data_IF_404949519503
#
_entry.id   IF_404949519503
#
_cell.length_a   1.000
_cell.length_b   1.000
_cell.length_c   1.000
_cell.angle_alpha   90.00
_cell.angle_beta   90.00
_cell.angle_gamma   90.00
#
_symmetry.space_group_name_H-M   'P 1'
#
loop_
_entity.id
_entity.type
_entity.pdbx_description
1 polymer ?
#
# COMPACT_ATOMS: atom_id res chain seq x y z
N UNK A 1 18.88 3.54 12.66
CA UNK A 1 20.09 2.58 12.81
C UNK A 1 20.22 1.31 11.78
N UNK A 2 21.35 0.78 11.21
CA UNK A 2 21.04 -0.12 10.32
C UNK A 2 21.37 -1.30 11.16
N UNK A 3 21.55 -1.25 13.01
CA UNK A 3 21.93 -2.80 13.64
C UNK A 3 20.62 -3.35 13.92
N UNK A 4 19.26 -1.96 14.05
CA UNK A 4 18.02 -2.75 14.06
C UNK A 4 17.74 -3.42 15.31
N UNK A 5 18.14 -2.55 16.36
CA UNK A 5 18.49 -3.21 17.56
C UNK A 5 16.52 -3.79 17.97
N UNK A 6 15.77 -3.90 17.74
CA UNK A 6 14.37 -4.03 18.34
C UNK A 6 13.82 -5.62 17.63
N UNK A 7 14.15 -5.40 16.72
CA UNK A 7 13.63 -6.30 15.95
C UNK A 7 14.03 -6.22 14.20
N UNK A 8 13.63 -7.23 13.30
CA UNK A 8 13.61 -6.85 11.74
C UNK A 8 12.63 -6.46 11.28
N UNK A 9 13.34 -5.10 10.40
CA UNK A 9 11.88 -4.03 9.74
C UNK A 9 11.75 -4.32 8.56
N UNK A 10 9.91 -5.51 9.11
CA UNK A 10 9.11 -5.56 7.81
C UNK A 10 8.16 -5.26 7.90
N UNK A 11 7.47 -4.67 7.09
CA UNK A 11 6.07 -4.49 6.72
C UNK A 11 4.90 -5.49 7.48
N UNK A 12 5.25 -6.36 6.81
CA UNK A 12 4.37 -7.29 7.06
C UNK A 12 4.60 -8.43 8.25
N UNK A 13 5.82 -8.09 9.45
CA UNK A 13 6.13 -8.22 10.34
C UNK A 13 5.22 -7.92 11.47
N UNK A 14 4.44 -9.39 12.31
CA UNK A 14 3.88 -8.45 13.16
C UNK A 14 4.28 -7.84 14.48
N UNK A 15 5.44 -8.63 14.94
CA UNK A 15 6.38 -7.71 15.93
C UNK A 15 6.46 -6.16 15.37
N UNK A 16 6.96 -5.92 14.55
CA UNK A 16 7.14 -4.52 13.71
C UNK A 16 5.66 -3.62 14.09
N UNK A 17 4.07 -4.42 13.36
CA UNK A 17 3.03 -4.04 13.41
C UNK A 17 2.64 -3.47 14.87
N UNK A 18 2.51 -4.27 15.59
CA UNK A 18 2.61 -4.03 17.34
C UNK A 18 2.92 -2.92 17.51
N UNK A 19 4.75 -2.54 17.89
CA UNK A 19 5.33 -1.86 18.19
C UNK A 19 4.92 -0.61 17.59
N UNK A 20 4.81 -0.25 16.29
CA UNK A 20 4.12 1.08 15.59
C UNK A 20 2.62 1.31 16.06
N UNK A 21 1.50 0.01 16.67
CA UNK A 21 0.36 0.10 17.17
C UNK A 21 -0.07 0.98 18.35
N UNK A 22 1.05 0.60 19.70
CA UNK A 22 2.07 0.47 20.72
C UNK A 22 2.10 2.22 20.83
N UNK A 23 2.78 2.47 19.88
CA UNK A 23 3.21 4.15 19.52
C UNK A 23 2.39 4.90 19.56
N UNK A 24 1.44 4.28 18.52
CA UNK A 24 -0.14 4.94 18.23
C UNK A 24 -0.21 5.48 19.21
N UNK A 25 -0.90 3.94 20.30
CA UNK A 25 -2.36 4.52 21.55
C UNK A 25 -1.05 5.10 22.29
N UNK A 26 0.26 5.17 22.73
CA UNK A 26 0.66 5.89 23.98
C UNK A 26 0.80 7.27 23.27
N UNK A 27 1.00 8.01 22.23
CA UNK A 27 1.22 9.52 21.49
C UNK A 27 0.09 9.89 21.19
N UNK A 28 -1.34 9.24 21.24
CA UNK A 28 -2.39 9.51 20.95
C UNK A 28 -2.14 9.83 19.19
N UNK A 29 -1.64 9.36 18.41
CA UNK A 29 -1.76 9.82 16.94
C UNK A 29 -2.44 9.49 16.19
N UNK A 30 -2.62 10.13 15.01
CA UNK A 30 -4.08 9.64 13.53
C UNK A 30 -3.39 8.89 13.10
N UNK A 31 -2.46 8.44 12.90
CA UNK A 31 -1.71 6.91 12.35
C UNK A 31 -0.94 6.63 11.95
N UNK A 32 0.04 5.76 12.41
CA UNK A 32 1.56 4.90 12.51
C UNK A 32 1.99 4.32 11.03
N UNK A 33 2.90 4.86 10.82
CA UNK A 33 3.61 4.46 9.46
C UNK A 33 5.29 3.64 10.08
N UNK A 34 5.17 2.42 9.20
CA UNK A 34 6.14 1.71 9.66
C UNK A 34 6.73 1.31 8.25
N UNK A 35 7.86 1.51 8.15
CA UNK A 35 9.26 0.96 7.11
C UNK A 35 10.12 0.17 6.95
N UNK A 36 10.27 -0.53 5.84
CA UNK A 36 11.23 -1.57 6.31
C UNK A 36 12.84 -1.10 6.45
N UNK A 37 14.08 -2.01 5.84
CA UNK A 37 15.41 -1.84 6.29
C UNK A 37 15.66 -0.57 5.46
N UNK A 38 15.14 -0.72 4.32
CA UNK A 38 15.62 0.11 2.79
C UNK A 38 14.81 1.03 2.40
N UNK A 39 13.50 1.17 3.50
CA UNK A 39 12.39 1.96 3.32
C UNK A 39 11.66 2.19 1.79
N UNK A 40 11.32 0.91 0.85
CA UNK A 40 10.87 0.95 -0.17
C UNK A 40 9.17 0.40 -0.17
N UNK A 41 8.92 -0.01 1.19
CA UNK A 41 7.74 -1.05 1.61
C UNK A 41 7.37 -0.07 3.26
N UNK A 42 6.09 0.62 3.07
CA UNK A 42 5.40 0.78 3.72
C UNK A 42 3.89 0.40 4.64
N UNK A 43 4.17 -0.22 5.67
CA UNK A 43 2.92 -0.57 6.89
C UNK A 43 2.29 0.67 7.87
N UNK A 44 1.04 0.15 7.43
CA UNK A 44 0.17 1.79 8.27
C UNK A 44 -0.61 1.18 9.28
N UNK A 45 -0.92 1.89 10.22
CA UNK A 45 -1.91 1.41 11.39
C UNK A 45 -2.43 2.38 11.77
N UNK A 46 -4.10 1.90 11.84
CA UNK A 46 -4.74 3.56 12.51
C UNK A 46 -4.35 4.07 13.62
N UNK A 47 -5.62 4.61 14.33
CA UNK A 47 -5.11 5.45 15.41
C UNK A 47 -6.07 4.99 16.36
N UNK A 48 -6.23 3.60 16.22
CA UNK A 48 -6.70 2.77 17.18
C UNK A 48 -5.68 1.75 17.34
N UNK A 49 -4.83 1.90 16.45
CA UNK A 49 -3.57 0.45 16.55
C UNK A 49 -4.16 -1.06 15.80
N UNK A 50 -5.36 -0.99 14.84
CA UNK A 50 -5.08 -1.90 13.71
C UNK A 50 -4.28 -1.49 12.71
N UNK A 51 -3.99 -2.99 12.03
CA UNK A 51 -3.53 -2.82 10.74
C UNK A 51 -4.43 -2.26 9.65
N UNK A 52 -3.88 -1.39 8.90
CA UNK A 52 -4.47 -1.36 7.55
C UNK A 52 -3.71 -2.28 6.56
N UNK A 53 -4.52 -3.34 5.93
CA UNK A 53 -3.14 -3.72 5.24
C UNK A 53 -2.71 -3.21 3.52
N UNK A 54 -1.95 -3.46 3.32
CA UNK A 54 -1.23 -2.26 2.34
C UNK A 54 -1.95 -2.05 0.92
N UNK A 55 -2.94 -3.40 0.47
CA UNK A 55 -3.45 -3.37 -0.78
C UNK A 55 -5.09 -2.49 -0.47
N UNK A 56 -5.25 -2.71 0.74
CA UNK A 56 -6.76 -1.56 0.89
C UNK A 56 -5.98 0.19 1.01
N UNK A 57 -4.62 0.45 1.72
CA UNK A 57 -3.94 1.46 1.34
C UNK A 57 -3.71 2.15 -0.14
N UNK A 58 -3.90 0.81 -0.61
CA UNK A 58 -3.46 1.55 -2.17
C UNK A 58 -4.73 1.52 -2.78
N UNK A 59 -6.35 0.83 -2.10
CA UNK A 59 -7.27 1.21 -2.66
C UNK A 59 -7.55 2.52 -2.65
N UNK A 60 -7.58 3.19 -1.24
CA UNK A 60 -7.89 4.56 -0.89
C UNK A 60 -6.95 5.28 -1.51
N UNK A 61 -5.15 5.50 -2.02
CA UNK A 61 -4.52 5.90 -2.45
C UNK A 61 -5.26 6.23 -4.15
N UNK A 62 -5.93 5.15 -4.64
CA UNK A 62 -6.53 5.03 -5.92
C UNK A 62 -7.46 6.04 -6.26
N UNK A 63 -7.73 6.10 -4.84
CA UNK A 63 -9.13 6.46 -4.86
C UNK A 63 -8.97 8.45 -4.80
N UNK A 64 -8.03 8.79 -4.32
CA UNK A 64 -7.65 9.86 -4.57
C UNK A 64 -7.29 10.32 -5.58
N UNK A 65 -6.08 9.30 -5.99
CA UNK A 65 -5.60 9.50 -7.43
C UNK A 65 -6.19 9.67 -8.65
N UNK A 66 -7.37 8.96 -8.74
CA UNK A 66 -8.61 8.71 -9.57
C UNK A 66 -9.42 9.83 -9.34
N UNK A 67 -9.59 10.55 -8.28
CA UNK A 67 -10.63 11.74 -8.07
C UNK A 67 -9.73 13.16 -8.54
N UNK A 68 -8.68 12.96 -9.04
CA UNK A 68 -8.00 13.80 -9.40
C UNK A 68 -7.64 13.09 -11.10
N UNK A 69 -7.47 12.81 -11.27
CA UNK A 69 -6.82 12.15 -12.74
C UNK A 69 -8.58 10.83 -13.21
N UNK A 70 -9.53 11.17 -13.58
CA UNK A 70 -10.51 10.51 -14.29
C UNK A 70 -10.05 9.87 -14.98
N UNK A 71 -10.47 8.98 -15.17
CA UNK A 71 -10.05 7.85 -16.53
C UNK A 71 -8.47 6.95 -16.25
N UNK A 72 -8.11 7.21 -14.83
CA UNK A 72 -6.94 6.11 -14.53
C UNK A 72 -6.55 5.23 -14.49
N UNK A 73 -5.69 4.59 -14.82
CA UNK A 73 -5.03 3.00 -15.11
C UNK A 73 -4.20 2.83 -14.26
N UNK A 74 -4.65 1.90 -13.34
CA UNK A 74 -3.18 1.39 -12.02
C UNK A 74 -3.09 -0.44 -12.26
N UNK A 75 -1.91 -0.97 -12.19
CA UNK A 75 -1.31 -1.93 -12.21
C UNK A 75 -1.51 -2.80 -10.56
N UNK A 76 -1.73 -3.59 -10.25
CA UNK A 76 -2.17 -4.33 -8.86
C UNK A 76 -1.26 -5.88 -8.80
N UNK A 77 -1.23 -5.81 -8.10
CA UNK A 77 -0.45 -7.79 -7.99
C UNK A 77 -1.39 -8.63 -7.87
N UNK A 78 -1.61 -9.64 -8.39
CA UNK A 78 -2.72 -10.71 -8.63
C UNK A 78 -2.43 -11.04 -6.93
N UNK A 79 -1.60 -10.44 -5.86
CA UNK A 79 -2.27 -11.50 -4.26
C UNK A 79 -2.94 -10.38 -3.80
N UNK A 80 -2.95 -8.76 -4.31
CA UNK A 80 -4.16 -7.75 -3.66
C UNK A 80 -5.16 -8.02 -3.51
N UNK A 81 -6.25 -7.49 -3.25
CA UNK A 81 -7.32 -7.43 -2.82
C UNK A 81 -8.26 -7.30 -4.91
N UNK A 82 -9.53 -7.56 -4.51
CA UNK A 82 -10.76 -7.45 -5.71
C UNK A 82 -11.28 -6.59 -5.31
N UNK A 83 -11.41 -5.32 -4.43
CA UNK A 83 -11.67 -4.30 -4.59
C UNK A 83 -11.42 -2.79 -5.21
N UNK A 84 -9.81 -3.13 -5.38
CA UNK A 84 -9.37 -2.35 -6.93
C UNK A 84 -10.56 -2.49 -8.25
N UNK A 85 -10.93 -3.90 -8.30
CA UNK A 85 -11.87 -3.72 -9.89
C UNK A 85 -13.62 -3.60 -9.32
N UNK A 86 -14.26 -3.61 -8.16
CA UNK A 86 -14.94 -3.61 -7.90
C UNK A 86 -15.52 -2.30 -6.75
N UNK A 87 -14.61 -1.22 -6.31
CA UNK A 87 -14.61 -0.33 -5.41
C UNK A 87 -15.89 0.55 -6.16
N UNK A 88 -16.97 1.24 -5.58
CA UNK A 88 -17.42 2.03 -6.37
C UNK A 88 -16.97 3.20 -6.75
N UNK A 89 -16.52 4.02 -5.62
CA UNK A 89 -15.96 5.12 -6.06
C UNK A 89 -14.76 4.83 -7.11
N UNK A 90 -14.07 3.88 -7.39
CA UNK A 90 -13.31 3.41 -8.54
C UNK A 90 -13.98 3.37 -9.68
N UNK A 91 -14.72 2.20 -9.65
CA UNK A 91 -15.66 2.58 -11.07
C UNK A 91 -16.45 3.38 -11.29
N UNK A 92 -16.69 4.70 -10.30
CA UNK A 92 -17.50 6.06 -10.51
C UNK A 92 -16.20 6.87 -11.70
N UNK A 93 -14.86 6.87 -11.25
CA UNK A 93 -13.76 7.84 -11.76
C UNK A 93 -13.48 6.94 -13.34
N UNK A 94 -14.15 5.72 -13.60
CA UNK A 94 -13.91 5.60 -14.62
C UNK A 94 -12.29 4.96 -14.69
N UNK A 95 -12.13 4.49 -13.59
CA UNK A 95 -10.68 3.48 -13.30
C UNK A 95 -10.52 1.88 -13.72
N UNK A 96 -9.63 1.77 -14.71
CA UNK A 96 -9.04 0.54 -15.00
C UNK A 96 -8.13 -0.35 -14.62
N UNK A 97 -8.01 -1.67 -14.47
CA UNK A 97 -7.25 -2.09 -12.97
C UNK A 97 -6.63 -3.53 -14.20
N UNK A 98 -5.53 -3.06 -14.34
CA UNK A 98 -4.67 -4.32 -14.46
C UNK A 98 -3.86 -5.06 -13.31
N UNK A 99 -4.06 -6.70 -12.63
CA UNK A 99 -3.98 -7.22 -12.61
C UNK A 99 -2.73 -7.97 -13.17
N UNK A 100 -1.23 -7.89 -12.49
CA UNK A 100 -0.61 -8.83 -12.84
C UNK A 100 0.36 -9.50 -12.12
N UNK A 101 1.66 -10.08 -11.96
CA UNK A 101 2.11 -11.01 -11.19
C UNK A 101 3.23 -10.22 -10.36
N UNK A 102 3.45 -11.06 -9.45
CA UNK A 102 3.92 -10.12 -8.41
C UNK A 102 5.45 -9.91 -8.20
N UNK A 103 5.86 -8.97 -7.84
CA UNK A 103 7.37 -8.81 -7.82
C UNK A 103 7.59 -7.04 -8.02
N UNK A 104 8.34 -6.33 -7.64
CA UNK A 104 8.13 -4.59 -7.88
C UNK A 104 8.83 -4.79 -9.16
N UNK A 105 9.63 -5.43 -9.69
CA UNK A 105 10.38 -5.13 -10.80
C UNK A 105 9.16 -5.42 -12.23
N UNK A 106 8.42 -6.62 -11.72
CA UNK A 106 7.72 -6.99 -12.87
C UNK A 106 6.41 -5.64 -12.69
N UNK A 107 5.96 -5.28 -11.51
CA UNK A 107 4.91 -4.26 -11.68
C UNK A 107 5.58 -2.92 -12.04
N UNK A 108 6.54 -2.49 -11.53
CA UNK A 108 7.00 -1.21 -12.34
C UNK A 108 7.12 -1.21 -13.80
N UNK A 109 7.51 -2.36 -14.34
CA UNK A 109 7.74 -2.62 -15.91
C UNK A 109 6.37 -2.59 -16.87
N UNK A 110 5.29 -2.91 -16.29
CA UNK A 110 4.00 -3.15 -16.33
C UNK A 110 3.53 -1.23 -16.47
N UNK A 111 3.80 -1.07 -15.55
CA UNK A 111 3.16 0.32 -15.42
C UNK A 111 3.23 1.80 -16.22
N UNK A 112 5.54 1.20 -16.43
CA UNK A 112 5.92 1.78 -17.87
C UNK A 112 5.20 1.52 -19.23
N UNK A 113 5.16 0.19 -19.05
CA UNK A 113 4.70 -0.22 -20.73
C UNK A 113 3.06 0.54 -21.20
N UNK A 114 1.77 0.33 -19.77
CA UNK A 114 0.83 0.84 -20.25
C UNK A 114 0.57 2.08 -20.11
N UNK A 115 1.57 2.97 -19.50
CA UNK A 115 1.27 4.23 -19.32
C UNK A 115 0.96 4.60 -17.96
N UNK A 116 0.49 3.47 -16.86
CA UNK A 116 -0.25 3.14 -15.85
C UNK A 116 -0.26 4.31 -14.88
N UNK A 117 -1.42 5.17 -14.13
CA UNK A 117 -0.45 6.35 -12.92
C UNK A 117 -0.24 5.94 -12.09
N UNK A 118 0.04 4.43 -11.29
CA UNK A 118 0.40 4.29 -10.38
C UNK A 118 0.25 2.31 -10.36
N UNK A 119 1.16 1.87 -9.55
CA UNK A 119 0.86 0.11 -9.18
C UNK A 119 0.97 0.37 -7.90
N UNK A 120 0.57 -0.49 -7.37
CA UNK A 120 0.17 -1.27 -5.77
C UNK A 120 0.98 -2.76 -5.77
N UNK A 121 1.60 -2.92 -4.29
CA UNK A 121 1.78 -4.46 -4.04
C UNK A 121 1.36 -4.73 -2.84
N UNK A 122 0.48 -5.82 -2.78
CA UNK A 122 0.05 -6.23 -1.49
C UNK A 122 1.54 -6.06 -0.52
N UNK A 123 2.45 -6.37 -0.79
CA UNK A 123 3.40 -6.61 0.18
C UNK A 123 3.86 -4.91 0.31
N UNK A 124 3.28 -3.74 0.14
CA UNK A 124 3.58 -2.48 0.45
C UNK A 124 4.59 -1.65 -0.47
N UNK A 125 4.36 -2.02 -1.38
CA UNK A 125 5.03 -1.30 -2.52
C UNK A 125 4.46 -0.80 -3.41
N UNK A 126 4.71 0.91 -3.73
CA UNK A 126 3.64 1.77 -3.81
C UNK A 126 4.64 2.25 -5.20
N UNK A 127 3.97 2.13 -6.49
CA UNK A 127 4.85 2.67 -7.88
C UNK A 127 4.14 4.32 -8.81
#
# INVERSE_FOLDING_TARGET
DYTFPNYNPNPEDMKMLHAVADAVKAHGAAVGLAFDGDGDRCGVVDNTGEEIFADKVGVLLARDISARHPGSNFVVDVKSTGLFATDPVLLENGVTVDYWKTGHSYIKRRVNELGARAGFEKSGHFF
#
